data_IF_425285724587
#
_entry.id   IF_425285724587
#
_cell.length_a   1.000
_cell.length_b   1.000
_cell.length_c   1.000
_cell.angle_alpha   90.00
_cell.angle_beta   90.00
_cell.angle_gamma   90.00
#
_symmetry.space_group_name_H-M   'P 1'
#
loop_
_entity.id
_entity.type
_entity.pdbx_description
1 polymer ?
#
# COMPACT_ATOMS: atom_id res chain seq x y z
N UNK A 1 0.02 10.75 9.30
CA UNK A 1 -1.39 9.83 8.68
C UNK A 1 -0.92 8.40 8.68
N UNK A 2 -1.40 7.42 8.12
CA UNK A 2 -1.10 6.00 7.77
C UNK A 2 -1.99 6.10 5.96
N UNK A 3 -1.57 5.40 5.61
CA UNK A 3 -2.06 5.61 4.03
C UNK A 3 -2.26 3.92 3.92
N UNK A 4 -3.11 2.88 2.98
CA UNK A 4 -3.54 2.31 3.24
C UNK A 4 -3.23 1.70 1.69
N UNK A 5 -3.11 0.55 1.25
CA UNK A 5 -2.67 0.08 -0.05
C UNK A 5 -4.14 1.06 -1.27
N UNK A 6 -4.99 0.78 -0.45
CA UNK A 6 -6.76 1.52 -1.61
C UNK A 6 -5.94 3.02 -2.03
N UNK A 7 -5.51 3.67 -0.79
CA UNK A 7 -5.26 5.15 -0.90
C UNK A 7 -4.15 5.44 -2.02
N UNK A 8 -3.11 4.55 -1.60
CA UNK A 8 -1.94 4.86 -2.69
C UNK A 8 -2.53 4.18 -4.01
N UNK A 9 -3.19 3.38 -4.26
CA UNK A 9 -3.67 2.94 -5.67
C UNK A 9 -4.34 3.76 -6.64
N UNK A 10 -5.64 4.04 -5.75
CA UNK A 10 -6.59 5.52 -6.34
C UNK A 10 -5.63 6.42 -6.78
N UNK A 11 -4.36 7.06 -5.59
CA UNK A 11 -3.75 7.60 -5.86
C UNK A 11 -3.35 8.15 -7.40
N UNK A 12 -1.99 6.77 -7.75
CA UNK A 12 -1.62 6.27 -8.77
C UNK A 12 -2.14 6.37 -10.04
N UNK A 13 -3.64 5.98 -9.84
CA UNK A 13 -4.56 5.60 -10.82
C UNK A 13 -4.79 6.84 -11.32
N UNK A 14 -4.91 8.51 -10.41
CA UNK A 14 -5.49 9.20 -10.70
C UNK A 14 -4.50 10.00 -11.69
N UNK A 15 -2.97 9.68 -11.35
CA UNK A 15 -1.92 10.37 -11.30
C UNK A 15 -1.18 9.64 -13.17
N UNK A 16 -1.40 8.45 -13.30
CA UNK A 16 -1.51 7.89 -14.02
C UNK A 16 -2.22 8.13 -15.85
N UNK A 17 -3.35 8.35 -14.87
CA UNK A 17 -4.71 8.88 -16.06
C UNK A 17 -5.46 7.25 -16.06
N UNK A 18 -5.48 6.42 -15.39
CA UNK A 18 -5.96 5.07 -15.63
C UNK A 18 -7.48 4.89 -14.69
N UNK A 19 -8.07 3.89 -15.34
CA UNK A 19 -9.88 3.63 -14.63
C UNK A 19 -8.97 2.35 -13.46
N UNK A 20 -9.80 2.89 -12.61
CA UNK A 20 -9.48 2.48 -11.09
C UNK A 20 -10.72 1.78 -10.95
N UNK A 21 -11.31 1.00 -11.12
CA UNK A 21 -12.85 0.48 -10.46
C UNK A 21 -12.91 -1.08 -10.71
N UNK A 22 -11.98 -1.78 -10.95
CA UNK A 22 -11.53 -2.84 -10.55
C UNK A 22 -11.68 -3.37 -9.21
N UNK A 23 -12.61 -4.22 -8.33
CA UNK A 23 -12.76 -4.99 -6.66
C UNK A 23 -11.54 -5.29 -6.46
N UNK A 24 -11.33 -5.45 -5.15
CA UNK A 24 -10.31 -5.57 -4.71
C UNK A 24 -10.47 -6.92 -4.53
N UNK A 25 -9.26 -7.45 -5.10
CA UNK A 25 -8.30 -8.73 -5.40
C UNK A 25 -8.62 -9.60 -3.99
N UNK A 26 -9.39 -10.76 -3.98
CA UNK A 26 -9.45 -11.80 -3.14
C UNK A 26 -7.84 -12.11 -2.52
N UNK A 27 -8.06 -12.70 -1.18
CA UNK A 27 -6.95 -12.99 -0.53
C UNK A 27 -6.34 -14.65 -0.72
N UNK A 28 -7.58 -15.56 -0.80
CA UNK A 28 -7.62 -16.84 -1.65
C UNK A 28 -6.35 -16.45 -3.42
N UNK A 29 -6.80 -16.04 -4.08
CA UNK A 29 -6.19 -15.86 -5.03
C UNK A 29 -4.63 -15.24 -5.39
N UNK A 30 -4.39 -14.70 -4.22
CA UNK A 30 -3.19 -14.10 -4.20
C UNK A 30 -2.36 -15.14 -3.69
N UNK A 31 -3.10 -16.04 -2.64
CA UNK A 31 -2.11 -17.39 -2.19
C UNK A 31 -1.99 -18.29 -3.33
N UNK A 32 -2.95 -18.33 -4.06
CA UNK A 32 -2.92 -18.97 -5.22
C UNK A 32 -1.66 -19.14 -6.08
N UNK A 33 -1.84 -17.51 -7.04
CA UNK A 33 -0.52 -17.01 -7.47
C UNK A 33 0.91 -16.99 -6.70
N UNK A 34 1.18 -16.71 -5.94
CA UNK A 34 2.20 -16.26 -5.77
C UNK A 34 2.87 -17.38 -4.07
N UNK A 35 2.12 -18.14 -3.76
CA UNK A 35 2.37 -19.02 -2.56
C UNK A 35 2.41 -18.12 -1.04
N UNK A 36 3.83 -18.56 -0.70
CA UNK A 36 3.94 -17.82 1.12
C UNK A 36 4.01 -16.51 1.28
N UNK A 37 5.03 -15.59 -0.49
CA UNK A 37 4.98 -14.83 -0.67
C UNK A 37 3.61 -13.91 -1.07
N UNK A 38 2.68 -13.88 -1.03
CA UNK A 38 1.62 -13.22 -0.80
C UNK A 38 1.31 -12.43 0.63
N UNK A 39 2.06 -13.27 1.68
CA UNK A 39 1.62 -12.55 3.22
C UNK A 39 2.34 -11.14 3.09
N UNK A 40 3.40 -10.71 2.46
CA UNK A 40 3.87 -9.86 2.21
C UNK A 40 2.84 -8.66 1.64
N UNK A 41 2.20 -9.16 0.72
CA UNK A 41 1.09 -8.03 -0.13
C UNK A 41 0.03 -8.15 0.38
N UNK A 42 -0.16 -9.11 1.33
CA UNK A 42 -1.59 -9.22 2.41
C UNK A 42 -1.37 -8.43 3.09
N UNK A 43 0.27 -8.16 3.97
CA UNK A 43 0.11 -7.60 5.43
C UNK A 43 0.17 -6.15 5.13
N UNK A 44 0.54 -5.63 5.89
CA UNK A 44 1.12 -3.96 6.09
C UNK A 44 1.42 -3.85 7.62
N UNK A 45 1.81 -2.95 7.78
CA UNK A 45 2.43 -2.49 9.38
C UNK A 45 2.25 -0.99 9.21
N UNK A 46 1.24 -0.30 10.18
CA UNK A 46 0.84 1.04 10.59
C UNK A 46 2.29 1.66 11.16
N UNK A 47 3.31 2.24 10.04
CA UNK A 47 5.07 2.86 10.84
C UNK A 47 4.77 4.47 10.78
N UNK A 48 4.90 4.92 11.95
CA UNK A 48 5.30 6.25 11.96
C UNK A 48 6.60 6.48 11.78
N UNK A 49 6.76 7.91 11.26
CA UNK A 49 7.85 8.77 10.65
C UNK A 49 8.28 9.67 11.97
N UNK A 50 7.95 9.50 13.12
CA UNK A 50 8.03 10.60 14.50
C UNK A 50 9.00 10.82 14.78
N UNK A 51 9.74 9.59 14.94
CA UNK A 51 10.99 9.44 15.44
C UNK A 51 12.16 10.19 14.63
N UNK A 52 12.03 10.20 13.44
CA UNK A 52 13.03 10.63 12.56
C UNK A 52 12.61 12.11 12.38
N UNK A 53 11.44 12.46 12.33
CA UNK A 53 11.15 13.99 12.26
C UNK A 53 11.46 14.96 13.54
N UNK A 54 11.55 14.34 14.45
CA UNK A 54 11.70 14.32 16.35
C UNK A 54 13.25 14.80 15.87
N UNK A 55 13.85 13.80 15.28
CA UNK A 55 15.69 13.89 15.41
C UNK A 55 15.79 15.06 13.86
N UNK A 56 15.21 15.66 13.29
CA UNK A 56 15.34 17.04 12.26
C UNK A 56 15.00 16.62 10.66
N UNK A 57 14.63 15.33 10.24
CA UNK A 57 14.71 14.51 9.43
C UNK A 57 13.12 15.45 8.86
N UNK A 58 13.25 16.29 7.40
CA UNK A 58 11.99 16.55 6.73
C UNK A 58 12.18 16.05 5.60
N UNK A 59 10.71 15.87 5.40
CA UNK A 59 10.24 15.16 3.76
C UNK A 59 9.90 16.26 3.13
N UNK A 60 10.09 15.80 1.78
CA UNK A 60 9.98 16.70 0.60
C UNK A 60 8.52 16.37 -0.21
#
# INVERSE_FOLDING_TARGET
>A
EFISNADFMHTLANVMKRPFFMPHVPSFLMRLIMGEAAGMILGGSRISSRKIQDAGYEFQ
#
